data_IF_593512328297
#
_entry.id   IF_593512328297
#
_cell.length_a   1.000
_cell.length_b   1.000
_cell.length_c   1.000
_cell.angle_alpha   90.00
_cell.angle_beta   90.00
_cell.angle_gamma   90.00
#
_symmetry.space_group_name_H-M   'P 1'
#
loop_
_entity.id
_entity.type
_entity.pdbx_description
1 polymer ?
#
# COMPACT_ATOMS: atom_id res chain seq x y z
N UNK A 1 20.81 -2.98 -11.04
CA UNK A 1 22.13 -2.44 -11.93
C UNK A 1 21.79 -0.86 -11.57
N UNK A 2 22.61 0.77 -11.02
CA UNK A 2 22.66 1.35 -10.07
C UNK A 2 22.18 2.24 -11.14
N UNK A 3 22.60 2.40 -12.22
CA UNK A 3 22.33 3.07 -13.43
C UNK A 3 20.38 2.92 -14.09
N UNK A 4 20.11 1.75 -14.18
CA UNK A 4 19.07 1.37 -14.53
C UNK A 4 17.79 2.12 -12.93
N UNK A 5 18.31 2.11 -12.16
CA UNK A 5 17.44 2.98 -10.95
C UNK A 5 17.78 4.66 -11.08
N UNK A 6 18.39 5.14 -11.52
CA UNK A 6 18.96 6.85 -11.84
C UNK A 6 18.02 6.90 -13.30
N UNK A 7 17.81 5.93 -14.13
CA UNK A 7 17.07 6.17 -15.48
C UNK A 7 15.64 5.88 -14.54
N UNK A 8 15.27 6.08 -13.71
CA UNK A 8 13.88 6.29 -13.31
C UNK A 8 13.33 7.62 -12.86
N UNK A 9 14.58 8.53 -13.00
CA UNK A 9 14.03 10.16 -12.67
C UNK A 9 13.27 10.46 -13.24
N UNK A 10 12.15 11.29 -13.22
CA UNK A 10 11.05 11.73 -13.71
C UNK A 10 10.28 11.05 -14.73
N UNK A 11 10.01 9.47 -14.07
CA UNK A 11 9.33 8.70 -15.30
C UNK A 11 8.28 8.38 -14.05
N UNK A 12 7.73 8.88 -13.12
CA UNK A 12 7.09 8.76 -12.33
C UNK A 12 5.48 8.84 -12.49
N UNK A 13 4.31 8.01 -12.40
CA UNK A 13 3.03 8.30 -12.25
C UNK A 13 2.03 9.03 -11.24
N UNK A 14 1.41 9.82 -11.55
CA UNK A 14 0.51 10.47 -10.59
C UNK A 14 -1.07 9.75 -10.78
N UNK A 15 -1.08 9.40 -9.94
CA UNK A 15 -1.08 8.71 -8.51
C UNK A 15 0.42 7.95 -8.70
N UNK A 16 0.67 7.68 -7.77
CA UNK A 16 1.84 6.57 -7.60
C UNK A 16 1.13 5.02 -7.53
N UNK A 17 2.30 3.85 -7.92
CA UNK A 17 1.48 2.69 -8.54
C UNK A 17 0.60 1.99 -6.98
N UNK A 18 -0.47 1.31 -7.30
CA UNK A 18 -1.26 0.80 -6.54
C UNK A 18 -0.28 -0.14 -5.55
N UNK A 19 0.11 0.02 -4.53
CA UNK A 19 0.41 -1.09 -3.48
C UNK A 19 -1.06 -1.88 -3.04
N UNK A 20 -0.64 -3.72 -2.87
CA UNK A 20 -1.84 -4.64 -2.74
C UNK A 20 -1.11 -5.79 -2.24
N UNK A 21 -2.26 -6.18 -1.35
CA UNK A 21 -2.04 -7.69 -0.72
C UNK A 21 -3.67 -7.90 -0.09
N UNK A 22 -3.52 -8.94 0.97
CA UNK A 22 -4.43 -9.81 1.58
C UNK A 22 -4.18 -9.54 2.70
N UNK A 23 -4.98 -9.65 3.53
CA UNK A 23 -5.27 -9.94 5.08
C UNK A 23 -4.09 -11.11 5.30
N UNK A 24 -2.89 -10.98 5.72
CA UNK A 24 -2.35 -12.09 6.62
C UNK A 24 -1.06 -11.55 5.89
N UNK A 25 -1.23 -10.94 4.89
CA UNK A 25 0.08 -11.16 3.80
C UNK A 25 0.99 -9.97 4.83
N UNK A 26 2.69 -10.63 4.31
CA UNK A 26 3.80 -9.63 4.68
C UNK A 26 4.14 -8.62 3.49
N UNK A 27 4.36 -7.14 4.11
CA UNK A 27 4.03 -6.40 2.82
C UNK A 27 5.36 -5.68 3.05
N UNK A 28 6.04 -5.50 2.29
CA UNK A 28 7.73 -4.44 2.54
C UNK A 28 7.58 -3.77 1.47
N UNK A 29 7.85 -2.39 1.64
CA UNK A 29 8.20 -1.17 0.66
C UNK A 29 9.30 -0.91 1.07
N UNK A 30 10.55 -0.76 0.06
CA UNK A 30 11.46 -0.03 0.17
C UNK A 30 11.55 0.99 -0.62
N UNK A 31 11.53 2.33 0.41
CA UNK A 31 11.62 3.85 -0.30
C UNK A 31 13.22 3.66 -1.21
N UNK A 32 14.04 4.06 -2.13
CA UNK A 32 14.49 5.21 -2.45
C UNK A 32 14.52 6.44 -2.83
N UNK A 33 15.48 7.67 -2.26
CA UNK A 33 15.00 8.94 -3.00
C UNK A 33 15.80 8.89 -4.28
N UNK A 34 15.34 8.87 -5.15
CA UNK A 34 16.36 9.53 -6.64
C UNK A 34 16.03 10.95 -6.69
N UNK A 35 15.44 11.71 -6.16
CA UNK A 35 15.29 13.06 -6.35
C UNK A 35 14.67 13.47 -7.58
N UNK A 36 15.00 15.05 -7.86
CA UNK A 36 14.18 15.35 -9.22
C UNK A 36 14.75 15.58 -10.26
N UNK A 37 14.64 15.33 -11.28
CA UNK A 37 15.18 15.45 -12.70
C UNK A 37 15.51 17.01 -13.21
N UNK A 38 14.49 18.10 -13.01
CA UNK A 38 14.81 18.91 -13.23
C UNK A 38 15.04 20.02 -11.91
N UNK A 39 14.99 19.22 -11.10
CA UNK A 39 15.21 20.22 -9.94
C UNK A 39 16.03 19.59 -8.60
N UNK A 40 17.33 19.23 -9.12
CA UNK A 40 18.69 18.16 -8.39
C UNK A 40 18.78 18.96 -7.47
N UNK A 41 18.52 20.16 -6.96
CA UNK A 41 18.73 21.41 -6.05
C UNK A 41 18.06 20.99 -4.91
N UNK A 42 17.16 20.14 -4.93
CA UNK A 42 15.30 20.17 -3.75
C UNK A 42 16.04 18.86 -3.12
N UNK A 43 16.55 19.09 -2.03
CA UNK A 43 16.99 17.59 -1.61
C UNK A 43 16.23 17.08 -0.35
N UNK A 44 15.21 17.49 -0.34
CA UNK A 44 14.38 17.16 0.86
C UNK A 44 14.35 15.29 1.23
N UNK A 45 14.29 14.41 2.61
CA UNK A 45 14.17 13.91 2.23
C UNK A 45 12.77 13.12 2.60
N UNK A 46 12.45 11.53 2.06
CA UNK A 46 11.12 11.82 1.90
C UNK A 46 10.63 10.19 2.85
N UNK A 47 9.36 10.03 3.12
CA UNK A 47 9.09 8.50 4.00
C UNK A 47 7.61 7.93 3.10
N UNK A 48 7.39 7.16 3.67
CA UNK A 48 6.24 6.23 3.37
C UNK A 48 5.34 6.45 4.37
N UNK A 49 4.26 7.21 4.58
CA UNK A 49 3.25 7.29 5.76
C UNK A 49 2.13 6.30 5.18
N UNK A 50 1.32 5.03 5.92
CA UNK A 50 0.82 4.21 5.49
C UNK A 50 -0.56 5.05 6.34
N UNK A 51 -1.43 5.73 5.73
CA UNK A 51 -2.63 5.72 6.39
C UNK A 51 -3.32 4.54 6.77
N UNK A 52 -4.46 4.34 7.75
CA UNK A 52 -4.92 2.77 8.40
C UNK A 52 -3.93 1.85 8.24
N UNK A 53 -2.96 1.45 8.18
CA UNK A 53 -1.88 0.88 8.60
C UNK A 53 -1.78 0.73 9.89
N UNK A 54 -1.98 -0.37 10.79
CA UNK A 54 -1.12 -0.86 12.16
C UNK A 54 0.11 -1.24 12.06
N UNK A 55 1.27 -0.08 12.24
CA UNK A 55 2.59 -0.16 12.18
C UNK A 55 2.98 0.36 13.20
N UNK A 56 4.41 -0.68 13.84
CA UNK A 56 5.35 0.63 14.81
C UNK A 56 5.52 2.02 14.32
N UNK A 57 5.35 2.34 15.28
CA UNK A 57 5.93 3.57 15.42
C UNK A 57 7.09 4.42 14.61
N UNK A 58 8.62 3.65 14.87
CA UNK A 58 9.42 4.07 13.76
C UNK A 58 9.30 3.43 12.29
N UNK A 59 8.13 2.52 11.80
CA UNK A 59 7.69 2.33 10.29
C UNK A 59 6.61 2.87 10.25
N UNK A 60 5.59 4.20 10.54
CA UNK A 60 4.81 5.15 9.97
C UNK A 60 5.10 6.26 9.55
N UNK A 61 6.57 6.12 8.98
CA UNK A 61 7.04 7.89 8.49
C UNK A 61 6.99 8.69 8.36
N UNK A 62 6.04 9.47 9.72
CA UNK A 62 5.99 10.47 10.38
C UNK A 62 7.58 11.01 10.78
N UNK A 63 8.20 11.50 10.21
CA UNK A 63 9.68 12.02 10.49
C UNK A 63 9.94 12.42 11.55
N UNK A 64 9.21 13.19 12.38
CA UNK A 64 9.42 13.33 13.90
C UNK A 64 9.87 12.17 14.99
N UNK A 65 8.81 11.09 14.77
CA UNK A 65 9.07 9.38 15.21
C UNK A 65 9.68 8.36 14.47
N UNK A 66 9.71 8.63 13.36
CA UNK A 66 10.35 7.47 12.54
C UNK A 66 11.25 8.21 11.74
N UNK A 67 11.76 7.67 10.50
CA UNK A 67 13.23 8.39 9.72
C UNK A 67 12.85 9.16 8.68
N UNK A 68 13.77 9.65 8.01
CA UNK A 68 13.17 10.19 6.33
C UNK A 68 14.78 9.49 5.87
N UNK A 69 14.08 9.20 4.50
CA UNK A 69 15.22 8.64 3.66
C UNK A 69 15.84 9.78 2.61
N UNK A 70 17.05 10.20 3.12
CA UNK A 70 17.49 11.24 2.54
C UNK A 70 17.84 11.20 0.63
N UNK A 71 18.08 12.23 0.21
CA UNK A 71 18.28 12.11 -1.55
C UNK A 71 19.67 11.10 -1.85
N UNK A 72 19.61 10.60 -3.01
CA UNK A 72 20.89 9.83 -3.45
C UNK A 72 21.47 10.67 -4.03
N UNK A 73 22.45 11.49 -3.50
CA UNK A 73 23.69 12.31 -3.85
C UNK A 73 24.78 12.21 -4.52
N UNK A 74 25.42 10.87 -3.85
CA UNK A 74 26.47 10.31 -4.77
C UNK A 74 25.97 9.06 -5.37
N UNK A 75 25.65 9.30 -6.40
CA UNK A 75 24.82 8.29 -7.46
C UNK A 75 26.28 7.01 -7.59
N UNK A 76 27.41 7.65 -7.27
CA UNK A 76 28.18 5.93 -7.77
C UNK A 76 28.50 5.10 -6.45
N UNK A 77 27.63 5.46 -5.28
CA UNK A 77 27.98 4.70 -3.67
C UNK A 77 26.26 3.78 -4.05
N UNK A 78 26.14 3.31 -2.88
CA UNK A 78 25.00 2.86 -2.45
C UNK A 78 23.93 3.42 -1.86
N UNK A 79 22.68 3.99 -2.66
CA UNK A 79 21.47 4.69 -2.62
C UNK A 79 21.31 4.49 -1.06
N UNK A 80 20.71 5.57 -0.20
CA UNK A 80 20.27 5.48 0.89
C UNK A 80 18.87 5.08 0.82
N UNK A 81 18.73 3.44 1.58
CA UNK A 81 17.49 3.01 1.38
C UNK A 81 16.97 2.51 2.86
N UNK A 82 15.46 2.64 2.94
CA UNK A 82 14.94 2.16 3.88
C UNK A 82 13.44 1.44 3.61
N UNK A 83 13.52 0.19 4.02
CA UNK A 83 12.03 -0.93 4.25
C UNK A 83 11.52 -0.30 4.94
N UNK A 84 10.15 -0.35 4.89
CA UNK A 84 8.54 0.03 5.87
C UNK A 84 8.36 -1.75 5.56
N UNK A 85 7.48 -2.03 7.05
CA UNK A 85 6.97 -3.30 6.85
C UNK A 85 5.68 -3.11 7.68
N UNK A 86 4.78 -3.51 6.91
CA UNK A 86 3.35 -3.80 7.48
C UNK A 86 2.40 -4.99 7.29
N UNK A 87 2.10 -6.05 7.86
CA UNK A 87 1.39 -7.22 8.49
C UNK A 87 0.06 -6.60 8.47
N UNK A 88 -1.32 -6.67 7.25
CA UNK A 88 -2.54 -5.40 7.07
C UNK A 88 -3.47 -7.34 8.16
N UNK A 89 -3.91 -7.32 9.56
CA UNK A 89 -4.76 -7.46 10.16
C UNK A 89 -6.20 -7.85 9.60
N UNK A 90 -6.55 -6.33 8.68
CA UNK A 90 -7.93 -6.05 8.76
C UNK A 90 -8.09 -5.70 7.17
N UNK A 91 -8.90 -5.94 6.04
CA UNK A 91 -9.06 -5.39 5.14
C UNK A 91 -9.88 -4.26 4.42
N UNK A 92 -9.23 -3.68 3.72
CA UNK A 92 -9.73 -2.47 3.50
C UNK A 92 -9.15 -1.26 2.27
N UNK A 93 -9.58 -0.32 1.57
CA UNK A 93 -9.15 1.03 1.18
C UNK A 93 -8.58 1.65 1.44
N UNK A 94 -6.71 1.68 1.70
CA UNK A 94 -6.23 2.88 2.63
C UNK A 94 -5.50 3.50 1.43
N UNK A 95 -4.67 4.61 1.79
CA UNK A 95 -3.48 5.06 1.83
C UNK A 95 -1.85 5.06 1.42
N UNK A 96 -1.57 5.57 0.59
CA UNK A 96 0.33 5.86 1.31
C UNK A 96 1.07 7.24 0.86
N UNK A 97 1.51 8.03 1.36
CA UNK A 97 1.74 9.42 0.79
C UNK A 97 3.18 10.07 1.90
N UNK A 98 3.92 10.78 1.17
CA UNK A 98 5.44 11.40 2.12
C UNK A 98 4.51 12.31 3.23
N UNK A 99 4.93 11.91 4.49
CA UNK A 99 4.55 12.94 5.49
C UNK A 99 5.67 13.61 6.06
N UNK A 100 6.91 14.22 5.20
CA UNK A 100 7.74 15.20 4.92
C UNK A 100 6.65 16.14 4.52
N UNK A 101 6.86 17.58 4.75
CA UNK A 101 5.65 18.24 4.02
C UNK A 101 4.57 18.31 3.60
N UNK A 102 3.81 17.59 4.22
CA UNK A 102 3.04 16.52 3.84
C UNK A 102 1.43 17.12 2.71
N UNK A 103 1.85 18.63 2.90
CA UNK A 103 0.85 19.04 1.84
C UNK A 103 1.26 19.58 0.57
N UNK A 104 2.72 19.76 0.71
CA UNK A 104 3.66 20.15 -0.13
C UNK A 104 3.68 19.00 -1.60
N UNK A 105 4.06 18.12 -0.61
CA UNK A 105 4.50 16.52 -1.32
C UNK A 105 3.27 16.19 -2.00
N UNK A 106 2.02 16.03 -0.94
CA UNK A 106 1.26 15.36 -1.83
C UNK A 106 0.50 16.10 -2.90
N UNK A 107 0.58 17.38 -2.66
CA UNK A 107 0.07 18.00 -3.98
C UNK A 107 1.14 17.75 -5.25
N UNK A 108 2.38 17.65 -4.42
CA UNK A 108 3.27 17.26 -5.90
C UNK A 108 3.38 15.47 -6.54
N UNK A 109 2.34 15.05 -5.96
CA UNK A 109 1.91 13.94 -6.40
C UNK A 109 2.54 12.53 -5.35
N UNK A 110 3.24 12.70 -4.41
CA UNK A 110 3.60 11.63 -3.30
C UNK A 110 2.51 11.21 -3.23
N UNK A 111 1.63 10.50 -3.63
CA UNK A 111 0.67 9.75 -2.64
C UNK A 111 0.26 8.44 -3.92
N UNK A 112 -0.15 7.57 -2.90
CA UNK A 112 -0.60 6.19 -3.79
C UNK A 112 -2.21 6.09 -3.08
N UNK A 113 -2.84 4.47 -3.89
CA UNK A 113 -3.32 3.40 -3.01
C UNK A 113 -2.92 2.08 -2.61
N UNK A 114 -2.81 2.10 -0.99
CA UNK A 114 -2.84 0.81 -0.54
C UNK A 114 -4.13 0.09 -0.23
N UNK A 115 -4.40 -0.99 -0.88
CA UNK A 115 -5.53 -1.58 -0.93
C UNK A 115 -5.10 -3.34 -0.49
N UNK A 116 -5.94 -3.25 0.74
CA UNK A 116 -6.16 -4.52 1.10
C UNK A 116 -6.85 -5.90 1.30
N UNK A 117 -7.03 -6.69 0.32
CA UNK A 117 -8.14 -7.97 -0.25
C UNK A 117 -8.49 -8.53 0.98
N UNK A 118 -9.65 -9.17 1.27
CA UNK A 118 -9.76 -10.57 2.69
C UNK A 118 -9.33 -10.96 2.14
N UNK A 119 -8.50 -12.38 3.03
CA UNK A 119 -8.24 -13.51 2.71
C UNK A 119 -9.42 -14.44 2.79
N UNK A 120 -9.30 -16.00 2.06
CA UNK A 120 -10.41 -16.49 2.67
C UNK A 120 -10.53 -16.65 3.92
N UNK A 121 -9.53 -16.99 4.18
CA UNK A 121 -9.48 -16.83 6.21
C UNK A 121 -10.04 -15.74 6.76
N UNK A 122 -9.96 -14.83 6.72
CA UNK A 122 -10.84 -13.62 7.35
C UNK A 122 -12.28 -13.42 6.82
N UNK A 123 -12.33 -13.95 5.53
CA UNK A 123 -13.77 -13.74 5.10
C UNK A 123 -14.68 -14.98 6.30
N UNK A 124 -14.11 -16.10 5.77
CA UNK A 124 -15.00 -17.31 6.58
C UNK A 124 -14.76 -17.22 8.17
N UNK A 125 -13.92 -16.18 8.44
CA UNK A 125 -13.86 -15.75 10.03
C UNK A 125 -15.44 -15.00 10.27
N UNK A 126 -15.62 -14.33 9.53
CA UNK A 126 -16.87 -13.15 9.30
C UNK A 126 -18.38 -13.95 8.39
N UNK A 127 -18.17 -15.31 8.36
CA UNK A 127 -19.10 -15.67 7.91
C UNK A 127 -19.32 -15.95 6.49
N UNK A 128 -18.47 -15.43 5.89
CA UNK A 128 -18.64 -15.58 4.28
C UNK A 128 -17.39 -16.47 3.57
N UNK A 129 -18.36 -17.78 3.13
CA UNK A 129 -17.63 -18.71 2.37
C UNK A 129 -18.02 -19.09 0.79
N UNK A 130 -17.08 -19.72 0.08
CA UNK A 130 -17.15 -19.81 -1.24
C UNK A 130 -17.82 -21.60 -1.03
N UNK A 131 -18.67 -21.56 -1.15
CA UNK A 131 -19.15 -22.95 -1.86
C UNK A 131 -18.08 -23.70 -3.13
N UNK A 132 -16.93 -24.55 -2.62
CA UNK A 132 -16.23 -24.95 -3.91
C UNK A 132 -17.19 -26.27 -4.73
N UNK A 133 -18.33 -26.75 -4.83
CA UNK A 133 -19.06 -27.26 -5.79
C UNK A 133 -19.67 -26.53 -6.60
N UNK A 134 -20.70 -25.55 -6.09
CA UNK A 134 -21.71 -24.74 -6.46
C UNK A 134 -21.17 -23.37 -6.81
N UNK A 135 -20.16 -22.84 -6.49
CA UNK A 135 -19.96 -21.51 -6.95
C UNK A 135 -20.49 -20.30 -6.28
N UNK A 136 -21.12 -20.77 -5.32
CA UNK A 136 -22.05 -19.76 -4.81
C UNK A 136 -21.18 -19.29 -3.39
N UNK A 137 -21.67 -18.12 -3.30
CA UNK A 137 -20.74 -17.11 -1.90
C UNK A 137 -21.93 -17.32 -0.82
N UNK A 138 -22.00 -17.90 0.17
CA UNK A 138 -22.27 -17.88 1.36
C UNK A 138 -22.19 -16.90 2.87
N UNK A 139 -23.41 -16.49 3.16
CA UNK A 139 -22.87 -15.36 4.22
C UNK A 139 -23.96 -16.22 5.62
N UNK A 140 -23.04 -16.62 6.65
CA UNK A 140 -23.35 -17.37 7.96
C UNK A 140 -23.87 -18.75 7.15
N UNK A 141 -23.76 -19.46 6.38
CA UNK A 141 -24.67 -20.46 5.92
C UNK A 141 -26.00 -20.03 4.69
N UNK A 142 -26.15 -18.77 4.22
CA UNK A 142 -27.29 -18.25 3.46
C UNK A 142 -26.66 -18.28 2.21
N UNK A 143 -27.14 -18.90 1.50
CA UNK A 143 -26.69 -18.44 -0.22
C UNK A 143 -26.70 -17.02 -0.66
N UNK A 144 -25.77 -15.81 -1.37
CA UNK A 144 -25.49 -14.90 -1.76
C UNK A 144 -25.83 -14.87 -3.14
N UNK A 145 -27.25 -15.37 -3.91
CA UNK A 145 -27.53 -15.08 -4.75
C UNK A 145 -27.08 -14.24 -5.80
N UNK A 146 -27.00 -13.38 -5.62
CA UNK A 146 -26.98 -11.73 -5.79
C UNK A 146 -25.57 -11.44 -6.68
N UNK A 147 -24.66 -12.26 -5.43
CA UNK A 147 -23.22 -12.20 -6.46
C UNK A 147 -22.79 -13.27 -7.10
N UNK A 148 -22.39 -13.16 -8.11
CA UNK A 148 -21.85 -14.24 -9.64
C UNK A 148 -20.77 -14.83 -9.00
N UNK A 149 -21.05 -16.49 -9.34
CA UNK A 149 -20.34 -17.27 -8.93
C UNK A 149 -19.06 -17.27 -9.32
N UNK A 150 -18.91 -16.20 -10.57
CA UNK A 150 -17.79 -16.29 -10.94
C UNK A 150 -16.81 -15.09 -10.15
N UNK A 151 -17.75 -14.70 -8.95
CA UNK A 151 -16.55 -13.71 -8.44
C UNK A 151 -16.02 -14.22 -7.28
N UNK A 152 -14.28 -13.32 -7.39
CA UNK A 152 -13.35 -13.50 -6.19
C UNK A 152 -13.70 -12.75 -5.23
N UNK A 153 -12.82 -12.93 -4.25
CA UNK A 153 -12.75 -12.37 -2.64
C UNK A 153 -12.22 -10.51 -3.10
N UNK A 154 -11.69 -10.61 -4.50
CA UNK A 154 -11.24 -9.35 -5.11
C UNK A 154 -12.27 -8.26 -5.87
N UNK A 155 -13.63 -8.84 -6.06
CA UNK A 155 -14.48 -8.45 -6.83
C UNK A 155 -15.63 -7.97 -6.27
N UNK A 156 -15.68 -8.32 -5.34
CA UNK A 156 -17.50 -7.83 -4.66
C UNK A 156 -16.97 -7.65 -3.43
N UNK A 157 -18.23 -6.50 -2.83
CA UNK A 157 -18.25 -6.43 -1.25
C UNK A 157 -19.40 -6.55 -0.48
N UNK A 158 -19.49 -6.54 0.17
CA UNK A 158 -20.50 -7.35 1.31
C UNK A 158 -20.59 -6.77 2.35
N UNK A 159 -21.83 -5.71 2.75
CA UNK A 159 -21.93 -4.71 3.69
C UNK A 159 -22.84 -5.85 4.53
N UNK A 160 -22.08 -6.28 5.17
CA UNK A 160 -22.33 -6.69 6.74
C UNK A 160 -21.56 -7.08 7.74
N UNK A 161 -20.66 -6.21 7.90
CA UNK A 161 -20.42 -5.39 9.23
C UNK A 161 -18.77 -5.27 9.01
N UNK A 162 -17.68 -5.81 8.42
CA UNK A 162 -16.38 -5.42 7.98
C UNK A 162 -15.72 -5.80 7.17
N UNK A 163 -16.86 -5.25 5.73
CA UNK A 163 -15.93 -5.02 4.50
C UNK A 163 -16.59 -4.23 3.89
N UNK A 164 -15.48 -2.64 4.52
CA UNK A 164 -15.42 -1.44 3.83
C UNK A 164 -16.08 -1.37 2.28
N UNK A 165 -16.89 -1.08 2.27
CA UNK A 165 -17.64 0.03 1.18
C UNK A 165 -18.77 0.41 1.48
#
# INVERSE_FOLDING_TARGET
NLTEILDKKGTATIPSPMIWGEVGDDIYITLINIGMKYRPDLKDPHTVHMHGAHVATQLDGFPESSFGVPMWEKTDETPPTATYFFHPEEPGTLMYHCHVEASEHVQMGMYGALVIYPSMKSLAKNGITKCNKCGYWKLYGEDLCHIPKRATKRNFAYNNIHSYF
#
